data_IF_072753687276
#
_entry.id   IF_072753687276
#
_cell.length_a   1.000
_cell.length_b   1.000
_cell.length_c   1.000
_cell.angle_alpha   90.00
_cell.angle_beta   90.00
_cell.angle_gamma   90.00
#
_symmetry.space_group_name_H-M   'P 1'
#
loop_
_entity.id
_entity.type
_entity.pdbx_description
1 polymer ?
#
# COMPACT_ATOMS: atom_id res chain seq x y z
N UNK A 1 2.39 5.78 -18.20
CA UNK A 1 1.87 5.62 -17.20
C UNK A 1 2.51 4.38 -16.71
N UNK A 2 3.43 4.95 -15.46
CA UNK A 2 4.01 3.92 -15.32
C UNK A 2 3.65 3.21 -14.27
N UNK A 3 4.08 1.91 -13.75
CA UNK A 3 3.65 1.36 -12.49
C UNK A 3 4.93 1.27 -11.53
N UNK A 4 4.40 1.52 -9.96
CA UNK A 4 4.54 1.68 -8.86
C UNK A 4 4.44 1.10 -7.92
N UNK A 5 5.58 0.02 -7.72
CA UNK A 5 5.29 -0.68 -6.22
C UNK A 5 6.61 -0.12 -5.25
N UNK A 6 5.99 0.15 -3.96
CA UNK A 6 6.24 1.26 -2.66
C UNK A 6 5.50 -0.11 -1.70
N UNK A 7 7.03 0.29 -0.60
CA UNK A 7 6.85 -0.05 0.67
C UNK A 7 6.35 1.42 1.48
N UNK A 8 5.17 1.72 1.94
CA UNK A 8 4.89 2.97 2.80
C UNK A 8 5.08 2.82 4.46
N UNK A 9 5.97 3.25 5.23
CA UNK A 9 5.85 2.95 6.89
C UNK A 9 5.22 4.57 7.04
N UNK A 10 4.51 4.41 7.66
CA UNK A 10 3.88 5.27 8.53
C UNK A 10 3.67 5.34 9.75
N UNK A 11 4.69 6.19 10.63
CA UNK A 11 4.97 6.30 12.01
C UNK A 11 3.77 7.27 12.51
N UNK A 12 2.78 6.42 13.52
CA UNK A 12 2.09 7.46 14.16
C UNK A 12 2.17 7.55 15.35
N UNK A 13 2.41 9.15 16.29
CA UNK A 13 2.64 9.07 17.47
C UNK A 13 2.17 8.53 18.52
N UNK A 14 2.42 8.05 18.85
CA UNK A 14 1.79 7.15 20.48
C UNK A 14 0.78 5.71 20.39
N UNK A 15 0.77 5.40 18.56
CA UNK A 15 -0.11 4.01 18.33
C UNK A 15 0.87 3.36 17.42
N UNK A 16 2.31 3.96 17.04
CA UNK A 16 2.97 2.89 16.56
C UNK A 16 3.18 3.05 15.09
N UNK A 17 4.06 2.25 14.02
CA UNK A 17 4.51 1.72 12.99
C UNK A 17 3.13 1.04 12.13
N UNK A 18 2.66 1.89 10.79
CA UNK A 18 1.93 1.10 10.42
C UNK A 18 2.35 0.65 8.72
N UNK A 19 2.21 -0.37 8.41
CA UNK A 19 3.23 -0.51 6.97
C UNK A 19 2.34 -0.92 5.91
N UNK A 20 2.13 -0.25 5.14
CA UNK A 20 1.53 -0.63 3.34
C UNK A 20 2.43 -0.72 2.08
N UNK A 21 1.91 -2.53 1.72
CA UNK A 21 2.52 -2.49 0.66
C UNK A 21 1.41 -2.30 -0.51
N UNK A 22 2.21 -1.00 -1.50
CA UNK A 22 1.07 -0.97 -2.92
C UNK A 22 1.72 -0.71 -4.06
N UNK A 23 0.41 -1.08 -4.99
CA UNK A 23 0.71 -0.86 -6.60
C UNK A 23 -0.37 0.25 -6.84
N UNK A 24 0.58 1.06 -6.92
CA UNK A 24 0.36 2.69 -8.17
C UNK A 24 0.12 2.46 -9.41
N UNK A 25 -0.77 3.31 -9.90
CA UNK A 25 -0.52 3.49 -11.46
C UNK A 25 -0.11 5.52 -11.61
N UNK A 26 1.33 5.61 -11.72
CA UNK A 26 1.06 6.90 -12.35
C UNK A 26 -0.02 7.85 -13.11
N UNK A 27 -0.30 8.88 -12.22
CA UNK A 27 -1.37 9.70 -13.11
C UNK A 27 -0.61 11.35 -13.99
N UNK A 28 0.26 11.54 -12.96
CA UNK A 28 0.43 13.21 -13.08
C UNK A 28 2.06 12.66 -12.22
N UNK A 29 2.75 13.61 -12.04
CA UNK A 29 3.95 14.09 -11.56
C UNK A 29 3.59 13.88 -10.09
N UNK A 30 2.26 13.82 -10.07
CA UNK A 30 1.85 14.32 -8.44
C UNK A 30 0.79 14.00 -7.63
N UNK A 31 0.39 13.04 -8.56
CA UNK A 31 -0.44 11.94 -8.12
C UNK A 31 -0.88 10.75 -8.88
N UNK A 32 -1.13 9.63 -8.23
CA UNK A 32 -1.17 8.33 -8.35
C UNK A 32 -2.39 7.82 -8.53
N UNK A 33 -2.83 6.53 -9.32
CA UNK A 33 -3.82 5.68 -8.74
C UNK A 33 -3.94 4.67 -8.05
N UNK A 34 -4.45 4.08 -7.13
CA UNK A 34 -4.52 2.91 -5.83
C UNK A 34 -4.94 1.61 -6.64
N UNK A 35 -4.19 0.95 -6.86
CA UNK A 35 -4.67 -0.13 -7.86
C UNK A 35 -4.63 -1.47 -6.75
N UNK A 36 -3.80 -1.68 -5.79
CA UNK A 36 -3.67 -2.57 -4.90
C UNK A 36 -2.95 -2.46 -4.14
N UNK A 37 -3.07 -2.48 -2.29
CA UNK A 37 -2.95 -2.26 -1.11
C UNK A 37 -2.88 -3.39 -0.17
N UNK A 38 -2.07 -3.80 0.62
CA UNK A 38 -1.81 -4.33 1.62
C UNK A 38 -0.98 -3.84 2.80
N UNK A 39 -2.31 -4.02 3.64
CA UNK A 39 -1.59 -3.69 5.34
C UNK A 39 -1.37 -4.82 6.07
N UNK A 40 0.51 -4.34 6.79
CA UNK A 40 1.27 -5.41 7.64
C UNK A 40 0.87 -5.09 8.98
N UNK A 41 0.91 -5.76 10.19
CA UNK A 41 1.36 -5.37 11.27
C UNK A 41 2.89 -5.44 11.28
N UNK A 42 3.19 -5.18 12.62
CA UNK A 42 4.53 -4.69 13.29
C UNK A 42 5.35 -6.05 13.07
N UNK A 43 5.09 -7.33 12.77
CA UNK A 43 5.61 -9.09 12.65
C UNK A 43 5.45 -8.86 11.07
N UNK A 44 5.29 -8.08 10.40
CA UNK A 44 5.18 -8.01 8.77
C UNK A 44 4.01 -9.12 8.40
N UNK A 45 3.34 -9.37 8.82
CA UNK A 45 1.81 -10.25 8.60
C UNK A 45 0.56 -9.69 8.14
N UNK A 46 0.15 -9.99 6.66
CA UNK A 46 -1.00 -8.88 6.87
C UNK A 46 -2.01 -9.21 7.36
N UNK A 47 -2.74 -7.82 7.21
CA UNK A 47 -4.02 -7.93 8.29
C UNK A 47 -5.14 -7.30 7.38
N UNK A 48 -4.69 -6.84 6.02
CA UNK A 48 -5.77 -6.28 5.15
C UNK A 48 -5.40 -6.07 4.49
N UNK A 49 -5.91 -5.92 3.05
CA UNK A 49 -5.77 -5.68 1.83
C UNK A 49 -7.14 -4.85 0.84
N UNK A 50 -6.55 -3.86 -0.56
CA UNK A 50 -7.66 -3.65 -1.23
C UNK A 50 -7.20 -3.13 -2.65
N UNK A 51 -8.53 -3.12 -3.36
CA UNK A 51 -8.71 -3.20 -4.64
C UNK A 51 -9.29 -2.24 -4.78
N UNK A 52 -9.66 -1.61 -6.10
CA UNK A 52 -10.75 -0.18 -6.07
C UNK A 52 -12.03 -0.26 -5.70
N UNK A 53 -12.20 -2.05 -5.82
CA UNK A 53 -13.92 -2.29 -5.60
C UNK A 53 -13.85 -2.72 -4.43
N UNK A 54 -12.92 -3.45 -3.93
CA UNK A 54 -12.77 -4.34 -2.21
C UNK A 54 -11.94 -3.83 -1.37
N UNK A 55 -12.53 -3.73 0.08
CA UNK A 55 -11.52 -3.44 0.90
C UNK A 55 -11.48 -4.71 1.99
N UNK A 56 -10.92 -5.34 2.57
CA UNK A 56 -10.83 -6.71 3.36
C UNK A 56 -10.07 -6.41 4.60
N UNK A 57 -10.20 -6.93 5.78
CA UNK A 57 -9.42 -7.06 6.86
C UNK A 57 -8.34 -5.06 7.24
N UNK A 58 -9.08 -4.49 6.55
CA UNK A 58 -8.32 -2.85 7.05
C UNK A 58 -9.39 -2.50 7.87
N UNK A 59 -8.74 -0.94 8.45
CA UNK A 59 -10.11 -0.29 8.76
C UNK A 59 -10.71 0.99 8.02
N UNK A 60 -10.08 1.24 7.29
CA UNK A 60 -10.86 1.96 6.19
C UNK A 60 -10.61 1.78 4.68
N UNK A 61 -11.34 1.61 3.83
CA UNK A 61 -10.76 2.08 2.30
C UNK A 61 -9.66 2.98 2.34
N UNK A 62 -8.61 2.44 0.83
CA UNK A 62 -7.94 3.48 0.79
C UNK A 62 -8.37 4.46 -0.03
N UNK A 63 -7.59 5.62 -0.26
CA UNK A 63 -8.28 6.46 -0.79
C UNK A 63 -7.85 6.01 -2.64
N UNK A 64 -8.70 6.39 -3.65
CA UNK A 64 -8.46 6.14 -4.99
C UNK A 64 -7.20 6.58 -5.51
N UNK A 65 -6.92 8.01 -5.33
CA UNK A 65 -6.13 9.04 -5.71
C UNK A 65 -4.82 9.06 -4.49
N UNK A 66 -4.10 8.89 -4.39
CA UNK A 66 -2.88 9.33 -3.79
C UNK A 66 -1.93 10.17 -3.98
N UNK A 67 -0.99 11.00 -3.31
CA UNK A 67 0.22 11.84 -3.76
C UNK A 67 1.14 10.92 -4.52
N UNK A 68 1.94 11.04 -5.35
CA UNK A 68 3.26 10.43 -5.83
C UNK A 68 3.91 10.12 -4.64
N UNK A 69 4.63 9.35 -4.86
CA UNK A 69 6.03 9.06 -3.38
C UNK A 69 6.72 9.85 -4.05
N UNK A 70 7.12 10.07 -4.70
CA UNK A 70 8.00 11.20 -5.42
C UNK A 70 7.64 12.97 -4.21
N UNK A 71 6.66 12.71 -3.90
CA UNK A 71 6.20 13.92 -2.80
C UNK A 71 6.46 13.73 -1.38
N UNK A 72 6.25 12.51 -0.82
CA UNK A 72 6.29 11.71 0.54
C UNK A 72 6.95 12.77 1.10
N UNK A 73 8.48 13.01 0.68
CA UNK A 73 9.50 13.51 1.47
C UNK A 73 8.87 14.80 1.83
N UNK A 74 8.29 15.33 1.91
CA UNK A 74 7.21 16.57 2.37
C UNK A 74 6.39 16.15 4.07
N UNK A 75 6.76 14.97 3.96
CA UNK A 75 5.68 14.56 5.18
C UNK A 75 6.73 13.71 6.36
N UNK A 76 6.98 14.34 7.44
CA UNK A 76 8.42 13.90 8.25
C UNK A 76 7.78 12.33 8.73
N UNK A 77 6.71 12.39 9.15
CA UNK A 77 5.97 11.19 9.02
C UNK A 77 5.69 9.54 8.43
N UNK A 78 6.11 10.02 7.33
CA UNK A 78 6.35 8.66 5.89
C UNK A 78 7.20 8.77 5.17
N UNK A 79 7.81 7.42 5.63
CA UNK A 79 8.98 6.80 4.67
C UNK A 79 8.46 5.79 3.56
N UNK A 80 9.15 6.22 1.78
CA UNK A 80 8.70 5.53 1.66
C UNK A 80 9.58 4.89 0.68
N UNK A 81 9.64 4.02 0.51
CA UNK A 81 11.15 2.60 -0.19
C UNK A 81 10.21 2.07 -1.62
N UNK A 82 10.93 2.31 -2.64
CA UNK A 82 10.45 1.09 -4.02
C UNK A 82 10.88 -0.62 -3.59
N UNK A 83 10.01 -1.09 -4.37
CA UNK A 83 10.10 -2.90 -4.00
C UNK A 83 9.85 -3.30 -5.29
N UNK A 84 10.27 -4.25 -5.51
CA UNK A 84 10.19 -5.25 -6.91
C UNK A 84 8.94 -5.32 -7.20
N UNK A 85 8.39 -6.17 -8.29
CA UNK A 85 7.37 -6.37 -8.12
C UNK A 85 6.89 -7.90 -7.64
N UNK A 86 8.29 -8.61 -8.08
CA UNK A 86 8.08 -10.17 -7.54
C UNK A 86 7.97 -9.66 -5.95
N UNK A 87 8.23 -9.51 -4.80
CA UNK A 87 8.05 -8.85 -4.02
C UNK A 87 6.48 -8.88 -3.50
N UNK A 88 6.21 -7.88 -3.94
CA UNK A 88 4.26 -7.39 -4.08
C UNK A 88 3.48 -8.16 -4.53
N UNK A 89 4.18 -9.59 -6.07
CA UNK A 89 3.31 -10.14 -6.09
C UNK A 89 3.17 -11.67 -5.12
N UNK A 90 4.66 -11.85 -4.41
CA UNK A 90 4.53 -13.12 -3.54
C UNK A 90 3.21 -12.59 -2.48
N UNK A 91 3.80 -10.81 -1.78
CA UNK A 91 2.36 -10.62 -0.64
C UNK A 91 1.17 -10.48 -0.98
N UNK A 92 0.90 -10.34 -2.27
CA UNK A 92 -0.42 -10.35 -3.09
C UNK A 92 -1.20 -11.36 -3.21
N UNK A 93 -0.66 -12.68 -3.43
CA UNK A 93 -0.30 -14.26 -3.45
C UNK A 93 -0.82 -14.50 -2.00
N UNK A 94 -0.28 -14.09 -1.04
CA UNK A 94 -0.31 -14.68 -0.11
C UNK A 94 -2.04 -14.20 0.58
N UNK A 95 -2.26 -12.51 0.43
CA UNK A 95 -3.13 -12.17 0.90
C UNK A 95 -4.55 -12.54 0.02
N UNK A 96 -4.51 -13.12 -0.98
CA UNK A 96 -5.51 -13.58 -1.79
C UNK A 96 -5.82 -14.81 -1.41
N UNK A 97 -5.13 -15.72 -0.75
CA UNK A 97 -4.66 -17.17 -0.05
C UNK A 97 -5.58 -16.91 1.31
N UNK A 98 -5.09 -15.49 2.30
CA UNK A 98 -5.91 -15.27 2.88
C UNK A 98 -7.45 -14.71 2.68
N UNK A 99 -7.86 -13.84 2.10
CA UNK A 99 -9.15 -13.07 1.65
C UNK A 99 -9.32 -13.08 0.10
N UNK A 100 -10.00 -14.65 -0.07
CA UNK A 100 -10.27 -15.05 -1.37
C UNK A 100 -11.19 -13.93 -1.83
N UNK A 101 -11.74 -13.02 -1.31
CA UNK A 101 -12.47 -11.85 -1.81
C UNK A 101 -11.55 -10.60 -3.20
N UNK A 102 -10.77 -11.02 -3.11
CA UNK A 102 -9.76 -9.95 -3.64
C UNK A 102 -9.35 -10.77 -5.15
N UNK A 103 -9.73 -12.55 -5.48
CA UNK A 103 -9.74 -13.21 -6.31
C UNK A 103 -10.16 -12.65 -7.82
#
# INVERSE_FOLDING_TARGET
MSTLYIRVDLTVPQIGVSTHIAELVEQSPQLCAMQRIIELDPSGAIQGAATPKVTVGMASAPEPIVPHPDTYADFPDITSTPIDVELFDALWAEAIAKFPELA
#
